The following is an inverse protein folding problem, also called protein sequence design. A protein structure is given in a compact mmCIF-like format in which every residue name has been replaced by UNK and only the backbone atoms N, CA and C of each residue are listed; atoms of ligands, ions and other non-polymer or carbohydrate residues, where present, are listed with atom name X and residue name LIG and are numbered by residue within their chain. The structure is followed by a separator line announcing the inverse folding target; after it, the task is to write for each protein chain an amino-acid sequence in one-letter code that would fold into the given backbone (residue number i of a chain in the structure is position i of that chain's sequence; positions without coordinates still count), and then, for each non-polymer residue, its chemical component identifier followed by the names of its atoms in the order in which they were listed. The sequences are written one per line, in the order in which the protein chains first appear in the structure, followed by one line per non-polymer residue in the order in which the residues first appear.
data_IF_395100405498
#
_entry.id   IF_395100405498
#
_cell.length_a   1.000
_cell.length_b   1.000
_cell.length_c   1.000
_cell.angle_alpha   90.00
_cell.angle_beta   90.00
_cell.angle_gamma   90.00
#
_symmetry.space_group_name_H-M   'P 1'
#
loop_
_entity.id
_entity.type
_entity.pdbx_description
1 polymer ?
#
# COMPACT_ATOMS: atom_id res chain seq x y z
N UNK A 1 2.42 -13.33 15.45
CA UNK A 1 2.27 -11.51 16.00
C UNK A 1 0.44 -11.23 15.03
N UNK A 2 -0.55 -11.23 15.53
CA UNK A 2 -1.68 -10.39 14.76
C UNK A 2 -1.62 -9.14 14.18
N UNK A 3 -2.49 -8.78 13.28
CA UNK A 3 -1.87 -7.47 12.79
C UNK A 3 -3.51 -6.74 12.24
N UNK A 4 -4.34 -6.26 12.64
CA UNK A 4 -5.46 -5.73 11.70
C UNK A 4 -5.45 -4.54 10.49
N UNK A 5 -5.98 -4.52 9.56
CA UNK A 5 -6.13 -3.97 8.45
C UNK A 5 -6.05 -2.49 8.89
N UNK A 6 -7.01 -2.07 9.92
CA UNK A 6 -7.18 -1.07 10.54
C UNK A 6 -6.07 -0.16 10.80
N UNK A 7 -5.15 -0.96 11.76
CA UNK A 7 -3.99 -0.68 11.86
C UNK A 7 -2.77 -0.08 10.98
N UNK A 8 -3.24 -0.51 9.82
CA UNK A 8 -2.11 0.00 8.52
C UNK A 8 -2.72 0.49 8.28
N UNK A 9 -4.01 1.37 8.18
CA UNK A 9 -4.69 2.45 7.25
C UNK A 9 -3.69 3.96 8.24
N UNK A 10 -3.30 4.40 7.38
CA UNK A 10 -2.52 5.88 7.69
C UNK A 10 -1.34 5.80 7.49
N UNK A 11 -0.40 4.66 7.88
CA UNK A 11 0.76 4.29 8.10
C UNK A 11 1.47 4.60 6.44
N UNK A 12 3.05 4.78 6.90
CA UNK A 12 3.44 5.48 5.59
C UNK A 12 3.71 4.33 4.95
N UNK A 13 4.30 4.28 3.71
CA UNK A 13 4.26 2.90 2.75
C UNK A 13 5.97 3.95 1.88
N UNK A 14 6.96 2.50 1.76
CA UNK A 14 8.08 2.94 1.80
C UNK A 14 8.54 1.58 0.52
N UNK A 15 9.39 1.77 -0.12
CA UNK A 15 10.16 0.93 -1.09
C UNK A 15 11.37 0.26 -0.10
N UNK A 16 11.74 -0.87 -0.91
CA UNK A 16 13.23 -1.77 0.24
C UNK A 16 13.91 -0.77 -0.32
N UNK A 17 14.09 0.57 -1.09
CA UNK A 17 15.24 1.48 -1.15
C UNK A 17 15.03 2.63 -0.58
N UNK A 18 13.79 2.79 0.21
CA UNK A 18 14.03 4.06 1.22
C UNK A 18 13.20 4.90 0.63
N UNK A 19 12.62 4.90 -0.53
CA UNK A 19 11.67 5.83 -1.10
C UNK A 19 10.26 5.86 -0.26
N UNK A 20 9.59 6.80 -0.18
CA UNK A 20 8.45 7.28 0.32
C UNK A 20 7.43 7.35 -0.72
N UNK A 21 6.30 6.38 -0.64
CA UNK A 21 5.34 6.25 -1.72
C UNK A 21 4.52 7.11 -1.33
N UNK A 22 3.73 7.01 0.36
CA UNK A 22 3.14 7.67 0.64
C UNK A 22 1.90 7.21 2.08
N UNK A 23 0.39 7.48 2.11
CA UNK A 23 0.08 6.75 2.99
C UNK A 23 -0.91 5.56 2.46
N UNK A 24 -0.86 4.60 3.35
CA UNK A 24 -2.10 3.62 2.87
C UNK A 24 -3.53 4.13 3.38
N UNK A 25 -4.60 3.74 2.50
CA UNK A 25 -5.79 4.83 2.68
C UNK A 25 -6.33 3.77 2.85
N UNK A 26 -6.50 2.78 2.00
CA UNK A 26 -7.58 1.26 1.58
C UNK A 26 -7.12 -0.04 1.20
N UNK A 27 -7.74 -1.19 1.44
CA UNK A 27 -8.00 -2.54 1.08
C UNK A 27 -8.27 -2.78 -0.27
N UNK A 28 -7.81 -3.57 -1.36
CA UNK A 28 -8.74 -4.28 -2.19
C UNK A 28 -9.05 -5.56 -1.90
N UNK A 29 -10.16 -5.94 -1.63
CA UNK A 29 -10.59 -7.72 -1.07
C UNK A 29 -10.89 -8.39 -1.90
N UNK A 30 -10.05 -9.43 -1.93
CA UNK A 30 -11.45 -10.43 -2.85
C UNK A 30 -12.19 -11.62 -2.41
N UNK A 31 -13.56 -10.66 -3.05
CA UNK A 31 -14.73 -11.44 -2.19
C UNK A 31 -14.90 -13.06 -2.35
N UNK A 32 -14.18 -13.68 -2.89
CA UNK A 32 -14.61 -15.10 -3.01
C UNK A 32 -13.61 -15.73 -1.98
N UNK A 33 -12.62 -15.25 -1.65
CA UNK A 33 -11.29 -16.01 -0.72
C UNK A 33 -11.66 -15.12 0.30
N UNK A 34 -11.66 -13.97 0.50
CA UNK A 34 -11.62 -12.82 1.43
C UNK A 34 -10.16 -12.84 1.85
N UNK A 35 -8.80 -12.85 0.43
CA UNK A 35 -7.60 -12.54 0.61
C UNK A 35 -7.60 -10.84 0.02
N UNK A 36 -6.75 -10.28 0.88
CA UNK A 36 -6.76 -9.06 0.56
C UNK A 36 -5.66 -9.02 -0.79
N UNK A 37 -5.99 -8.55 -2.01
CA UNK A 37 -5.22 -8.51 -3.25
C UNK A 37 -4.10 -7.34 -3.11
N UNK A 38 -4.85 -6.13 -3.03
CA UNK A 38 -4.02 -5.02 -3.19
C UNK A 38 -4.06 -3.65 -1.89
N UNK A 39 -3.54 -2.90 -1.96
CA UNK A 39 -2.90 -2.03 -1.35
C UNK A 39 -3.14 -0.76 -1.70
N UNK A 40 -4.39 0.26 -1.36
CA UNK A 40 -4.47 1.70 -2.08
C UNK A 40 -3.81 2.76 -1.13
N UNK A 41 -2.73 3.49 -1.74
CA UNK A 41 -1.95 4.63 -1.09
C UNK A 41 -2.40 5.59 -1.67
N UNK A 42 -2.34 6.95 -1.16
CA UNK A 42 -2.63 7.98 -1.58
C UNK A 42 -0.91 8.54 -1.29
N UNK A 43 -0.87 9.02 -2.58
CA UNK A 43 0.75 8.94 -3.07
C UNK A 43 0.64 10.04 -2.19
N UNK A 44 2.57 10.47 -1.94
CA UNK A 44 3.05 11.94 -1.56
C UNK A 44 3.06 12.74 -3.19
N UNK A 45 3.26 14.08 -2.75
CA UNK A 45 3.53 15.19 -3.23
C UNK A 45 4.64 14.72 -4.37
N UNK A 46 5.76 14.33 -4.49
CA UNK A 46 7.17 13.95 -5.31
C UNK A 46 6.79 12.65 -5.57
N UNK A 47 5.49 11.77 -5.60
CA UNK A 47 5.80 10.73 -6.50
C UNK A 47 4.92 10.37 -7.67
N UNK A 48 5.97 10.37 -8.52
CA UNK A 48 5.83 10.45 -10.26
C UNK A 48 4.31 9.29 -10.15
N UNK A 49 3.44 9.70 -10.32
CA UNK A 49 2.30 8.74 -10.96
C UNK A 49 2.30 7.85 -12.05
N UNK A 50 2.98 8.28 -13.16
CA UNK A 50 3.48 7.97 -14.51
C UNK A 50 4.27 6.79 -14.03
N UNK A 51 3.63 5.82 -14.96
CA UNK A 51 3.91 4.25 -15.08
C UNK A 51 3.77 3.46 -13.56
N UNK A 52 3.14 4.39 -12.84
CA UNK A 52 2.36 3.34 -11.34
C UNK A 52 0.91 3.39 -12.18
N UNK A 53 0.40 1.72 -11.58
CA UNK A 53 -0.90 1.76 -11.52
C UNK A 53 -1.60 2.20 -10.31
N UNK A 54 -2.50 3.06 -10.74
CA UNK A 54 -3.67 4.19 -10.12
C UNK A 54 -4.87 3.53 -10.19
N UNK A 55 -5.77 3.85 -9.22
CA UNK A 55 -7.19 3.55 -8.88
C UNK A 55 -7.94 4.99 -9.27
N UNK A 56 -9.34 5.31 -9.93
CA UNK A 56 -10.03 6.39 -10.12
C UNK A 56 -9.96 7.32 -9.66
N UNK A 57 -9.48 7.53 -8.22
CA UNK A 57 -9.75 8.42 -7.06
C UNK A 57 -7.82 8.70 -6.81
N UNK A 58 -6.98 8.24 -8.03
CA UNK A 58 -5.69 8.46 -8.07
C UNK A 58 -4.62 8.32 -7.09
N UNK A 59 -5.44 7.02 -6.38
CA UNK A 59 -4.21 6.18 -5.42
C UNK A 59 -3.44 4.90 -5.92
N UNK A 60 -2.09 5.02 -5.38
CA UNK A 60 -1.48 3.64 -6.05
C UNK A 60 -2.07 2.53 -5.42
N UNK A 61 -2.00 1.36 -6.49
CA UNK A 61 -2.41 0.32 -6.68
C UNK A 61 -1.50 -0.66 -6.44
N UNK A 62 -1.02 -1.05 -5.24
CA UNK A 62 0.39 -1.94 -5.31
C UNK A 62 -0.31 -3.67 -4.57
N UNK A 63 0.40 -4.45 -4.93
CA UNK A 63 0.23 -6.10 -4.56
C UNK A 63 0.45 -5.86 -3.03
N UNK A 64 -0.62 -6.70 -2.56
CA UNK A 64 -0.35 -6.78 -1.11
C UNK A 64 0.66 -7.95 -0.76
N UNK A 65 0.92 -8.91 -1.80
CA UNK A 65 1.90 -9.63 -1.41
C UNK A 65 3.12 -9.43 -1.90
N UNK A 66 3.44 -7.51 -2.02
CA UNK A 66 4.60 -7.12 -1.63
C UNK A 66 5.07 -6.29 -0.63
N UNK A 67 4.06 -6.55 0.57
CA UNK A 67 4.24 -6.34 1.89
C UNK A 67 5.53 -7.15 2.35
N UNK A 68 6.69 -6.42 2.61
CA UNK A 68 7.75 -7.46 3.78
C UNK A 68 7.73 -6.96 5.45
N UNK A 69 7.52 -5.81 5.56
CA UNK A 69 7.33 -5.51 7.14
C UNK A 69 6.32 -4.40 7.45
N UNK A 70 6.10 -4.83 8.79
CA UNK A 70 4.60 -3.81 8.90
C UNK A 70 5.07 -3.48 10.49
N UNK A 71 5.92 -2.03 10.71
CA UNK A 71 6.31 -1.50 11.93
C UNK A 71 5.89 -0.23 11.93
N UNK A 72 6.78 1.04 12.05
CA UNK A 72 6.31 2.33 12.10
C UNK A 72 5.84 2.48 11.02
N UNK A 73 6.25 1.93 10.28
CA UNK A 73 6.20 2.39 8.16
C UNK A 73 5.78 0.80 8.12
N UNK A 74 5.29 0.75 6.91
CA UNK A 74 5.35 -0.48 5.74
C UNK A 74 6.35 -0.55 4.83
N UNK A 75 7.04 -1.23 4.67
CA UNK A 75 7.94 -1.54 3.78
C UNK A 75 7.34 -2.81 2.91
N UNK A 76 7.46 -1.84 0.87
CA UNK A 76 6.82 -2.77 0.18
C UNK A 76 8.26 -3.55 -0.99
N UNK A 77 8.23 -4.47 -1.38
CA UNK A 77 8.70 -4.88 -2.37
C UNK A 77 8.20 -4.46 -3.98
N UNK A 78 8.18 -3.86 -4.93
CA UNK A 78 7.45 -3.51 -5.89
C UNK A 78 8.06 -3.87 -7.53
#
# INVERSE_FOLDING_TARGET
MKKFATELRGKTVMTNDGQILGTIENFIVNTKSGKLSDVLVLPAENVPKKGMKTDPEGRLVLPFQGMKAVKDVVVMNL
#
